data_IF_997225604853
#
_entry.id   IF_997225604853
#
_cell.length_a   1.000
_cell.length_b   1.000
_cell.length_c   1.000
_cell.angle_alpha   90.00
_cell.angle_beta   90.00
_cell.angle_gamma   90.00
#
_symmetry.space_group_name_H-M   'P 1'
#
loop_
_entity.id
_entity.type
_entity.pdbx_description
1 polymer ?
#
# COMPACT_ATOMS: atom_id res chain seq x y z
N UNK A 1 -8.63 -31.77 -29.33
CA UNK A 1 -7.46 -31.89 -29.52
C UNK A 1 -6.67 -31.27 -27.94
N UNK A 2 -6.76 -32.24 -27.28
CA UNK A 2 -5.64 -31.95 -25.95
C UNK A 2 -4.38 -31.90 -25.89
N UNK A 3 -4.54 -30.33 -25.89
CA UNK A 3 -2.82 -29.93 -26.20
C UNK A 3 -2.13 -29.78 -24.60
N UNK A 4 -1.45 -31.35 -24.35
CA UNK A 4 -1.29 -31.11 -23.23
C UNK A 4 -0.28 -30.55 -23.22
N UNK A 5 -0.27 -29.31 -21.90
CA UNK A 5 1.03 -27.59 -21.37
C UNK A 5 1.69 -28.70 -20.91
N UNK A 6 3.05 -28.85 -21.59
CA UNK A 6 4.01 -29.47 -21.32
C UNK A 6 4.89 -28.07 -20.60
N UNK A 7 4.00 -27.52 -19.33
CA UNK A 7 4.55 -26.01 -19.44
C UNK A 7 5.43 -26.72 -17.79
N UNK A 8 6.48 -26.12 -17.46
CA UNK A 8 6.86 -26.21 -16.37
C UNK A 8 6.54 -25.27 -15.27
N UNK A 9 5.86 -25.44 -14.62
CA UNK A 9 5.08 -24.89 -13.41
C UNK A 9 5.76 -24.41 -11.89
N UNK A 10 7.22 -24.22 -12.85
CA UNK A 10 8.39 -23.44 -11.84
C UNK A 10 8.60 -22.47 -12.61
N UNK A 11 9.40 -21.69 -11.46
CA UNK A 11 10.12 -20.63 -11.90
C UNK A 11 11.42 -20.93 -11.78
N UNK A 12 12.50 -20.85 -13.53
CA UNK A 12 14.02 -21.18 -13.37
C UNK A 12 14.36 -20.71 -11.91
N UNK A 13 16.01 -21.45 -12.15
CA UNK A 13 16.26 -21.19 -10.94
C UNK A 13 17.09 -19.71 -11.24
N UNK A 14 17.74 -19.30 -11.99
CA UNK A 14 17.96 -17.68 -12.40
C UNK A 14 16.74 -17.21 -12.19
N UNK A 15 15.04 -17.49 -12.46
CA UNK A 15 14.18 -16.57 -11.93
C UNK A 15 14.05 -16.38 -10.17
N UNK A 16 13.76 -17.60 -9.67
CA UNK A 16 14.36 -18.19 -8.25
C UNK A 16 15.11 -17.04 -7.37
N UNK A 17 16.20 -17.24 -7.89
CA UNK A 17 17.86 -16.29 -7.11
C UNK A 17 17.36 -14.44 -7.54
N UNK A 18 17.24 -14.04 -8.75
CA UNK A 18 17.10 -12.68 -8.95
C UNK A 18 15.34 -12.60 -7.52
N UNK A 19 14.33 -13.17 -7.94
CA UNK A 19 13.46 -13.28 -7.10
C UNK A 19 13.36 -12.69 -5.17
N UNK A 20 14.06 -13.63 -5.19
CA UNK A 20 14.24 -13.79 -3.72
C UNK A 20 15.21 -12.78 -3.57
N UNK A 21 16.60 -12.25 -3.96
CA UNK A 21 17.63 -10.75 -3.95
C UNK A 21 16.60 -9.76 -3.52
N UNK A 22 15.52 -9.66 -5.11
CA UNK A 22 15.03 -8.56 -4.74
C UNK A 22 13.89 -8.23 -3.76
N UNK A 23 13.25 -9.64 -3.11
CA UNK A 23 12.34 -9.65 -2.42
C UNK A 23 12.86 -9.13 -0.65
N UNK A 24 14.31 -9.81 -0.45
CA UNK A 24 15.14 -9.42 0.10
C UNK A 24 15.79 -8.44 0.51
N UNK A 25 15.92 -7.65 -0.35
CA UNK A 25 16.24 -5.96 -0.45
C UNK A 25 15.27 -5.22 -0.24
N UNK A 26 14.18 -5.44 -0.57
CA UNK A 26 13.24 -4.78 -0.73
C UNK A 26 12.38 -4.69 1.00
N UNK A 27 12.32 -5.78 1.21
CA UNK A 27 11.99 -6.50 2.75
C UNK A 27 12.72 -6.07 3.61
N UNK A 28 14.20 -6.02 3.50
CA UNK A 28 15.20 -5.24 4.87
C UNK A 28 15.09 -3.93 4.78
N UNK A 29 14.87 -3.08 2.96
CA UNK A 29 14.45 -1.93 2.91
C UNK A 29 13.43 -1.78 3.94
N UNK A 30 12.01 -2.44 3.89
CA UNK A 30 10.58 -2.04 4.58
C UNK A 30 10.66 -1.77 5.97
N UNK A 31 11.45 -2.71 6.59
CA UNK A 31 11.84 -2.95 8.06
C UNK A 31 12.68 -1.87 8.42
N UNK A 32 13.76 -1.73 8.12
CA UNK A 32 14.86 -0.44 8.21
C UNK A 32 13.96 0.97 8.01
N UNK A 33 13.14 1.25 6.86
CA UNK A 33 12.72 2.68 6.65
C UNK A 33 11.56 2.61 7.48
N UNK A 34 10.63 1.68 7.84
CA UNK A 34 9.29 1.96 8.62
C UNK A 34 9.60 2.08 9.98
N UNK A 35 10.45 0.88 10.77
CA UNK A 35 11.23 1.33 11.62
C UNK A 35 11.73 2.54 12.03
N UNK A 36 12.81 3.33 11.08
CA UNK A 36 13.64 4.46 11.66
C UNK A 36 11.77 5.54 11.52
N UNK A 37 11.02 5.38 10.75
CA UNK A 37 10.18 6.63 11.15
C UNK A 37 8.85 6.36 12.17
N UNK A 38 8.83 4.80 12.09
CA UNK A 38 8.21 4.47 13.74
C UNK A 38 9.09 4.99 14.65
N UNK A 39 10.03 5.18 14.94
CA UNK A 39 11.33 5.37 15.86
C UNK A 39 11.26 7.24 16.30
N UNK A 40 11.12 7.75 14.70
CA UNK A 40 10.43 9.13 14.98
C UNK A 40 9.82 9.46 15.04
N UNK A 41 8.68 8.87 15.01
CA UNK A 41 6.93 9.30 15.77
C UNK A 41 6.94 9.18 17.06
N UNK A 42 7.71 8.06 17.92
CA UNK A 42 7.78 8.24 19.00
C UNK A 42 8.81 8.90 19.48
N UNK A 43 9.84 9.14 19.59
CA UNK A 43 10.69 10.11 19.76
C UNK A 43 10.61 11.46 19.85
N UNK A 44 9.76 11.91 18.87
CA UNK A 44 9.81 13.81 18.12
C UNK A 44 7.84 13.91 18.56
N UNK A 45 7.73 14.73 20.06
CA UNK A 45 6.27 14.87 20.19
C UNK A 45 5.76 15.53 18.99
N UNK A 46 5.93 16.87 18.42
CA UNK A 46 5.46 17.42 17.31
C UNK A 46 4.75 16.47 16.18
N UNK A 47 5.77 15.07 15.68
CA UNK A 47 5.17 14.24 14.78
C UNK A 47 3.65 13.46 15.12
N UNK A 48 3.30 13.60 16.63
CA UNK A 48 2.89 12.84 17.20
C UNK A 48 1.00 13.35 16.90
N UNK A 49 0.63 14.24 15.11
CA UNK A 49 -0.34 14.55 15.07
C UNK A 49 -1.33 13.49 14.85
N UNK A 50 -2.76 13.74 14.55
CA UNK A 50 -3.62 12.79 14.02
C UNK A 50 -3.13 12.23 12.64
N UNK A 51 -3.00 13.25 11.81
CA UNK A 51 -2.81 12.92 10.55
C UNK A 51 -1.35 12.08 10.04
N UNK A 52 -0.41 12.27 11.04
CA UNK A 52 0.36 11.47 11.44
C UNK A 52 0.07 9.59 12.46
N UNK A 53 -0.75 9.56 13.01
CA UNK A 53 -1.28 8.23 13.16
C UNK A 53 -1.95 6.88 12.03
N UNK A 54 -2.84 8.04 11.53
CA UNK A 54 -2.52 7.07 10.40
C UNK A 54 -1.54 6.47 9.47
N UNK A 55 -0.40 7.32 8.96
CA UNK A 55 0.74 7.36 8.89
C UNK A 55 1.93 6.32 9.69
N UNK A 56 1.80 6.23 10.78
CA UNK A 56 2.64 5.50 11.59
C UNK A 56 1.73 3.73 11.84
N UNK A 57 0.38 3.88 11.62
CA UNK A 57 -0.43 2.31 11.39
C UNK A 57 0.04 1.90 9.74
N UNK A 58 0.60 2.74 8.56
CA UNK A 58 0.52 2.07 7.82
C UNK A 58 2.15 1.77 7.32
N UNK A 59 3.04 2.47 8.74
CA UNK A 59 4.39 1.92 8.77
C UNK A 59 4.66 0.77 9.79
N UNK A 60 3.39 0.25 10.23
CA UNK A 60 3.36 -0.67 10.94
C UNK A 60 2.93 -2.26 10.13
N UNK A 61 2.08 -1.68 9.09
CA UNK A 61 1.97 -2.32 8.31
C UNK A 61 2.57 -3.12 7.22
N UNK A 62 3.90 -2.23 6.82
CA UNK A 62 4.76 -2.06 5.75
C UNK A 62 5.80 -3.03 6.81
N UNK A 63 6.36 -2.62 7.65
CA UNK A 63 6.78 -3.12 8.48
C UNK A 63 6.74 -4.69 9.03
N UNK A 64 5.42 -4.95 9.25
CA UNK A 64 4.97 -6.54 8.82
C UNK A 64 5.30 -7.08 7.81
N UNK A 65 5.17 -6.20 6.59
CA UNK A 65 5.16 -6.77 5.63
C UNK A 65 6.79 -7.54 5.02
N UNK A 66 7.62 -6.49 5.00
CA UNK A 66 8.89 -6.88 4.83
C UNK A 66 9.88 -7.82 6.11
N UNK A 67 9.13 -7.57 7.60
CA UNK A 67 9.48 -8.73 8.67
C UNK A 67 9.44 -10.13 8.36
N UNK A 68 7.83 -10.36 7.84
CA UNK A 68 6.93 -11.39 8.11
C UNK A 68 6.84 -11.97 6.22
N UNK A 69 6.10 -11.10 5.62
CA UNK A 69 5.14 -11.68 4.02
C UNK A 69 6.75 -11.93 2.98
N UNK A 70 7.78 -11.48 3.20
CA UNK A 70 8.23 -11.40 2.43
C UNK A 70 9.81 -12.66 2.71
N UNK A 71 10.38 -12.55 3.88
CA UNK A 71 10.94 -13.91 4.08
C UNK A 71 9.95 -15.30 4.04
N UNK A 72 8.85 -15.38 4.28
CA UNK A 72 7.61 -16.27 4.17
C UNK A 72 7.49 -16.79 2.51
N UNK A 73 7.60 -15.54 1.80
CA UNK A 73 7.00 -15.62 0.51
C UNK A 73 8.52 -16.48 -0.25
N UNK A 74 9.72 -15.75 0.24
CA UNK A 74 11.00 -16.58 -0.19
C UNK A 74 10.72 -17.73 -0.08
N UNK A 75 10.89 -18.44 1.03
CA UNK A 75 11.04 -20.07 1.67
C UNK A 75 10.04 -20.55 1.24
N UNK A 76 8.86 -20.26 0.79
CA UNK A 76 8.08 -21.18 0.28
C UNK A 76 8.52 -21.25 -1.12
N UNK A 77 7.90 -20.11 -2.18
CA UNK A 77 8.53 -20.45 -3.39
C UNK A 77 9.76 -20.98 -3.88
N UNK A 78 10.88 -20.89 -2.56
CA UNK A 78 11.92 -21.08 -3.35
C UNK A 78 12.36 -22.48 -2.70
N UNK A 79 12.61 -22.75 -1.06
CA UNK A 79 12.91 -23.54 -0.79
C UNK A 79 11.57 -24.42 -0.77
N UNK A 80 10.46 -24.38 -0.37
CA UNK A 80 9.92 -25.51 0.47
C UNK A 80 8.99 -26.06 -0.98
N UNK A 81 8.94 -25.01 -1.88
CA UNK A 81 7.76 -25.39 -2.85
C UNK A 81 6.32 -26.54 -2.88
N UNK A 82 5.94 -26.00 -1.36
CA UNK A 82 4.67 -27.05 -1.36
C UNK A 82 3.41 -27.60 -2.03
N UNK A 83 2.91 -29.08 -2.37
CA UNK A 83 1.95 -29.27 -2.57
C UNK A 83 0.90 -28.31 -2.69
N UNK A 84 0.29 -28.11 -3.65
CA UNK A 84 -1.59 -27.41 -3.72
C UNK A 84 -2.20 -27.22 -2.94
N UNK A 85 -2.23 -28.42 -2.15
CA UNK A 85 -3.04 -28.60 -1.04
C UNK A 85 -2.33 -28.45 0.11
N UNK A 86 -1.41 -27.72 0.68
CA UNK A 86 -0.30 -28.14 2.06
C UNK A 86 -1.20 -27.16 2.54
N UNK A 87 -1.34 -27.11 4.36
CA UNK A 87 -1.76 -25.95 4.74
C UNK A 87 -1.05 -25.12 5.08
N UNK A 88 0.69 -25.38 4.97
CA UNK A 88 1.30 -24.39 5.02
C UNK A 88 0.84 -23.30 4.15
N UNK A 89 1.05 -23.79 2.56
CA UNK A 89 0.66 -22.63 1.99
C UNK A 89 -0.61 -21.93 2.04
N UNK A 90 -1.69 -22.39 2.25
CA UNK A 90 -2.75 -21.88 2.77
C UNK A 90 -2.74 -20.98 3.75
N UNK A 91 -1.87 -21.13 4.98
CA UNK A 91 -1.68 -20.24 5.64
C UNK A 91 -1.08 -19.21 5.18
N UNK A 92 -0.22 -18.93 4.88
CA UNK A 92 1.16 -18.13 3.89
C UNK A 92 0.13 -16.93 2.50
N UNK A 93 -1.12 -17.79 2.01
CA UNK A 93 -1.52 -16.74 1.36
C UNK A 93 -3.05 -16.23 2.26
N UNK A 94 -3.07 -16.83 3.51
CA UNK A 94 -4.10 -15.99 4.68
C UNK A 94 -3.23 -14.65 5.05
N UNK A 95 -2.08 -14.90 5.35
CA UNK A 95 -1.09 -14.38 6.14
C UNK A 95 -0.62 -12.76 5.17
N UNK A 96 -0.49 -12.88 3.48
CA UNK A 96 -0.09 -12.59 2.32
C UNK A 96 -1.65 -11.17 2.35
N UNK A 97 -2.32 -11.99 2.35
CA UNK A 97 -3.76 -10.89 2.13
C UNK A 97 -3.97 -10.18 3.80
N UNK A 98 -4.03 -11.01 4.20
CA UNK A 98 -4.28 -9.97 5.52
C UNK A 98 -2.96 -8.87 5.30
N UNK A 99 -1.92 -8.64 5.26
CA UNK A 99 -0.82 -7.88 5.34
C UNK A 99 -0.92 -6.72 3.91
N UNK A 100 -1.42 -7.31 2.88
CA UNK A 100 -1.81 -6.48 2.08
C UNK A 100 -2.84 -5.76 2.02
N UNK A 101 -4.32 -6.13 2.45
CA UNK A 101 -5.35 -5.55 3.06
C UNK A 101 -4.99 -4.36 3.95
N UNK A 102 -4.14 -4.83 5.33
CA UNK A 102 -4.26 -4.20 5.89
C UNK A 102 -3.31 -2.40 5.14
N UNK A 103 -2.05 -3.00 4.81
CA UNK A 103 -1.19 -1.64 3.71
C UNK A 103 -2.47 -0.98 2.53
N UNK A 104 -3.03 -1.76 2.13
CA UNK A 104 -4.19 -0.94 1.73
C UNK A 104 -5.16 0.00 2.62
N UNK A 105 -5.91 -0.13 3.10
CA UNK A 105 -6.85 -0.17 3.96
C UNK A 105 -6.25 1.45 4.68
N UNK A 106 -4.86 0.92 5.24
CA UNK A 106 -4.16 1.98 6.06
C UNK A 106 -3.63 3.41 4.99
N UNK A 107 -3.25 2.98 3.57
CA UNK A 107 -3.64 4.05 2.67
C UNK A 107 -4.71 4.59 2.39
N UNK A 108 -5.88 3.81 1.83
CA UNK A 108 -7.18 4.68 1.96
C UNK A 108 -7.27 5.79 3.04
N UNK A 109 -7.15 4.83 4.54
CA UNK A 109 -7.08 6.39 5.89
C UNK A 109 -6.22 7.55 5.54
N UNK A 110 -4.97 7.45 5.24
CA UNK A 110 -4.44 8.47 4.85
C UNK A 110 -4.50 9.33 3.85
N UNK A 111 -5.31 9.00 2.50
CA UNK A 111 -5.56 9.53 1.42
C UNK A 111 -7.00 10.08 2.16
N UNK A 112 -8.46 9.90 2.83
CA UNK A 112 -9.26 10.14 3.23
C UNK A 112 -8.99 11.57 3.89
N UNK A 113 -7.89 11.00 5.31
CA UNK A 113 -7.79 12.38 6.02
C UNK A 113 -6.47 13.17 5.12
N UNK A 114 -6.12 13.12 4.20
CA UNK A 114 -5.33 14.32 3.98
C UNK A 114 -6.70 15.20 2.68
N UNK A 115 -7.55 13.98 1.98
CA UNK A 115 -8.74 14.83 1.61
C UNK A 115 -9.60 15.72 2.96
N UNK A 116 -9.84 15.68 3.91
CA UNK A 116 -10.82 15.69 4.47
C UNK A 116 -9.83 17.02 4.86
N UNK A 117 -8.68 17.17 5.42
CA UNK A 117 -7.56 18.02 5.54
C UNK A 117 -7.78 19.64 4.80
N UNK A 118 -7.99 19.18 3.41
CA UNK A 118 -7.93 19.97 2.17
C UNK A 118 -8.71 20.51 2.01
N UNK A 119 -9.93 19.48 2.13
CA UNK A 119 -11.33 20.35 1.28
C UNK A 119 -12.14 20.84 2.00
N UNK A 120 -11.85 20.67 4.02
CA UNK A 120 -12.77 21.21 5.36
C UNK A 120 -11.72 21.46 6.21
N UNK A 121 -10.59 22.77 6.08
CA UNK A 121 -9.44 23.01 6.85
C UNK A 121 -9.80 23.67 7.88
N UNK A 122 -11.19 24.30 8.13
CA UNK A 122 -11.93 24.55 9.25
C UNK A 122 -12.39 23.85 10.08
N UNK A 123 -13.29 22.40 9.41
CA UNK A 123 -13.58 21.63 10.33
C UNK A 123 -12.89 20.28 10.46
N UNK A 124 -11.64 20.34 10.17
CA UNK A 124 -10.86 19.00 9.90
C UNK A 124 -10.73 18.35 11.85
N UNK A 125 -10.73 19.30 12.49
CA UNK A 125 -10.46 19.13 14.07
C UNK A 125 -11.81 18.33 14.51
N UNK A 126 -12.94 18.95 13.99
CA UNK A 126 -13.94 18.28 14.59
C UNK A 126 -14.67 16.90 14.01
N UNK A 127 -14.33 16.82 12.67
CA UNK A 127 -14.22 15.83 12.03
C UNK A 127 -13.46 14.43 12.69
N UNK A 128 -12.26 15.01 12.47
CA UNK A 128 -11.02 13.94 12.93
C UNK A 128 -10.28 14.02 14.28
N UNK A 129 -11.31 13.25 15.47
CA UNK A 129 -10.30 13.22 16.75
C UNK A 129 -9.62 12.37 16.60
N UNK A 130 -9.06 12.48 18.13
CA UNK A 130 -7.83 11.01 18.40
C UNK A 130 -8.73 9.94 18.48
N UNK A 131 -9.97 9.81 19.67
CA UNK A 131 -10.73 8.54 19.88
C UNK A 131 -11.65 8.34 18.35
N UNK A 132 -11.46 9.18 17.45
CA UNK A 132 -12.04 8.33 16.16
C UNK A 132 -10.99 8.05 15.17
N UNK A 133 -10.21 8.48 15.16
CA UNK A 133 -8.83 8.36 14.41
C UNK A 133 -8.48 7.03 15.00
N UNK A 134 -8.26 6.59 16.54
CA UNK A 134 -7.88 5.16 17.26
C UNK A 134 -9.03 4.26 16.68
N UNK A 135 -10.06 4.41 16.69
CA UNK A 135 -11.07 3.78 16.09
C UNK A 135 -11.21 2.98 14.76
N UNK A 136 -10.98 3.92 13.92
CA UNK A 136 -10.68 3.62 12.52
C UNK A 136 -9.88 2.90 12.08
N UNK A 137 -8.36 3.12 12.76
CA UNK A 137 -7.40 2.17 13.04
C UNK A 137 -7.72 0.50 13.51
N UNK A 138 -8.27 0.92 14.28
CA UNK A 138 -8.70 -0.75 14.94
C UNK A 138 -9.68 -1.50 13.96
N UNK A 139 -10.73 -0.40 13.70
CA UNK A 139 -11.62 -1.36 12.17
C UNK A 139 -10.76 -1.33 11.29
N UNK A 140 -9.33 -0.72 11.09
CA UNK A 140 -8.42 -1.38 9.78
C UNK A 140 -8.37 -2.66 9.59
N UNK A 141 -7.80 -2.72 10.74
CA UNK A 141 -6.66 -4.06 11.35
C UNK A 141 -7.57 -4.99 11.26
N UNK A 142 -9.00 -5.02 11.98
CA UNK A 142 -10.04 -6.16 12.03
C UNK A 142 -10.61 -6.63 11.12
N UNK A 143 -11.04 -4.93 9.95
CA UNK A 143 -11.28 -5.56 8.73
C UNK A 143 -10.41 -6.56 7.83
N UNK A 144 -9.24 -6.21 8.25
CA UNK A 144 -8.10 -6.58 7.03
C UNK A 144 -8.01 -8.04 7.62
N UNK A 145 -7.96 -8.84 9.06
CA UNK A 145 -8.67 -10.32 9.27
C UNK A 145 -9.93 -11.02 8.34
N UNK A 146 -11.05 -10.33 7.94
CA UNK A 146 -12.11 -10.70 7.19
C UNK A 146 -12.10 -11.46 6.44
N UNK A 147 -11.22 -11.25 5.50
CA UNK A 147 -10.38 -11.77 4.03
C UNK A 147 -9.93 -13.18 4.25
N UNK A 148 -8.95 -13.07 5.09
CA UNK A 148 -8.31 -14.49 5.61
C UNK A 148 -9.44 -15.45 5.81
N UNK A 149 -9.73 -14.79 7.09
CA UNK A 149 -10.82 -15.80 8.32
C UNK A 149 -11.94 -16.29 7.24
N UNK A 150 -12.64 -15.42 5.65
CA UNK A 150 -13.62 -15.98 4.98
C UNK A 150 -13.13 -17.36 3.95
N UNK A 151 -12.00 -17.65 3.76
CA UNK A 151 -11.29 -18.46 3.09
C UNK A 151 -11.87 -19.36 4.16
N UNK A 152 -11.18 -19.57 5.10
CA UNK A 152 -11.49 -20.78 6.07
C UNK A 152 -12.87 -21.36 6.43
N UNK A 153 -13.51 -20.54 6.00
CA UNK A 153 -15.54 -20.51 6.17
C UNK A 153 -15.65 -21.57 4.99
N UNK A 154 -15.06 -21.18 4.02
CA UNK A 154 -15.50 -21.37 2.59
C UNK A 154 -15.37 -22.71 2.06
N UNK A 155 -16.55 -23.79 2.04
CA UNK A 155 -16.11 -24.84 1.43
C UNK A 155 -15.47 -24.78 0.11
N UNK A 156 -14.77 -26.44 0.12
CA UNK A 156 -13.56 -27.13 -0.50
C UNK A 156 -13.72 -26.56 -2.28
N UNK A 157 -15.11 -26.40 -2.47
CA UNK A 157 -15.45 -26.03 -4.35
C UNK A 157 -14.44 -25.58 -5.19
N UNK A 158 -13.87 -25.99 -5.76
CA UNK A 158 -12.76 -25.23 -6.52
C UNK A 158 -13.59 -23.47 -7.25
N UNK A 159 -14.90 -23.96 -7.94
CA UNK A 159 -15.54 -22.77 -8.74
C UNK A 159 -16.12 -21.48 -7.34
N UNK A 160 -16.58 -22.26 -6.22
CA UNK A 160 -16.87 -21.31 -5.47
C UNK A 160 -15.62 -20.87 -4.95
N UNK A 161 -14.73 -20.84 -4.57
CA UNK A 161 -13.13 -20.62 -3.83
C UNK A 161 -13.02 -19.67 -5.05
N UNK A 162 -12.97 -20.01 -6.36
CA UNK A 162 -12.34 -19.15 -7.55
C UNK A 162 -13.24 -17.93 -7.68
N UNK A 163 -14.67 -18.08 -7.79
CA UNK A 163 -15.57 -16.82 -7.67
C UNK A 163 -15.49 -15.80 -6.53
N UNK A 164 -15.43 -16.85 -5.60
CA UNK A 164 -14.99 -15.82 -3.95
C UNK A 164 -13.84 -15.08 -4.22
N UNK A 165 -12.80 -15.74 -4.41
CA UNK A 165 -11.54 -14.67 -4.77
C UNK A 165 -11.51 -13.81 -5.89
N UNK A 166 -12.03 -13.78 -6.85
CA UNK A 166 -12.65 -12.60 -7.65
C UNK A 166 -13.39 -11.42 -6.81
N UNK A 167 -14.58 -12.04 -6.31
CA UNK A 167 -15.73 -10.99 -6.03
C UNK A 167 -14.63 -10.33 -5.11
N UNK A 168 -14.09 -11.03 -3.79
CA UNK A 168 -13.19 -10.42 -2.58
C UNK A 168 -12.18 -9.35 -3.30
N UNK A 169 -11.18 -9.83 -4.30
CA UNK A 169 -10.32 -9.18 -4.89
C UNK A 169 -10.86 -7.75 -5.07
N UNK A 170 -11.94 -7.66 -5.52
CA UNK A 170 -12.25 -6.38 -6.41
C UNK A 170 -13.00 -5.64 -5.42
N UNK A 171 -13.44 -6.15 -4.14
CA UNK A 171 -13.94 -5.21 -2.93
C UNK A 171 -12.57 -4.61 -2.02
N UNK A 172 -11.68 -5.57 -1.82
CA UNK A 172 -10.58 -5.47 -1.08
C UNK A 172 -9.00 -4.57 -1.66
N UNK A 173 -9.34 -4.79 -3.36
CA UNK A 173 -7.91 -4.00 -3.93
C UNK A 173 -8.99 -2.83 -4.60
N UNK A 174 -10.02 -3.43 -5.58
CA UNK A 174 -10.48 -2.42 -6.80
C UNK A 174 -10.90 -1.30 -6.20
N UNK A 175 -11.68 -1.23 -5.38
CA UNK A 175 -12.95 -0.59 -4.42
C UNK A 175 -12.13 0.57 -3.44
N UNK A 176 -11.37 0.00 -2.54
CA UNK A 176 -9.71 1.33 -2.48
C UNK A 176 -9.15 2.06 -2.81
N UNK A 177 -8.73 1.10 -3.96
CA UNK A 177 -7.90 1.66 -5.29
C UNK A 177 -8.67 2.71 -6.11
N UNK A 178 -10.03 2.86 -6.01
CA UNK A 178 -11.15 4.09 -6.66
C UNK A 178 -11.33 5.08 -5.60
N UNK A 179 -11.56 4.63 -4.50
CA UNK A 179 -11.73 5.34 -3.17
C UNK A 179 -10.25 6.35 -3.83
N UNK A 180 -9.32 5.99 -3.35
CA UNK A 180 -8.13 6.81 -3.20
C UNK A 180 -7.74 7.57 -4.19
N UNK A 181 -8.27 7.13 -5.72
CA UNK A 181 -7.87 7.77 -6.33
C UNK A 181 -8.97 9.13 -6.90
N UNK A 182 -10.18 8.59 -6.62
CA UNK A 182 -11.44 9.82 -6.48
C UNK A 182 -10.71 11.14 -5.24
N UNK A 183 -10.07 10.97 -4.05
CA UNK A 183 -9.87 11.26 -3.28
C UNK A 183 -9.14 12.43 -3.74
N UNK A 184 -7.64 11.69 -4.36
CA UNK A 184 -6.88 12.71 -5.24
C UNK A 184 -7.12 13.57 -6.47
N UNK A 185 -8.04 13.09 -7.01
CA UNK A 185 -9.06 13.91 -8.30
C UNK A 185 -9.46 14.78 -8.03
N UNK A 186 -10.39 14.49 -6.61
CA UNK A 186 -10.59 15.93 -5.73
C UNK A 186 -9.99 16.73 -4.80
N UNK A 187 -8.97 16.30 -4.65
CA UNK A 187 -7.47 17.40 -3.81
C UNK A 187 -6.89 18.04 -4.85
N UNK A 188 -6.33 17.63 -6.48
CA UNK A 188 -6.05 17.93 -7.36
C UNK A 188 -6.45 19.43 -7.96
N UNK A 189 -7.83 18.79 -8.01
CA UNK A 189 -9.07 19.88 -8.37
C UNK A 189 -9.50 20.93 -7.63
N UNK A 190 -9.23 20.68 -6.28
CA UNK A 190 -9.58 22.07 -4.86
C UNK A 190 -8.47 23.12 -5.33
N UNK A 191 -6.89 22.07 -5.04
CA UNK A 191 -5.32 22.70 -4.99
C UNK A 191 -5.44 23.57 -6.34
N UNK A 192 -5.77 22.82 -7.18
CA UNK A 192 -5.24 23.78 -8.55
C UNK A 192 -6.49 25.13 -8.81
N UNK A 193 -7.76 25.01 -7.89
CA UNK A 193 -8.58 26.14 -7.72
C UNK A 193 -8.10 27.46 -6.87
N UNK A 194 -7.37 26.70 -5.54
CA UNK A 194 -7.23 27.58 -4.36
C UNK A 194 -5.76 28.50 -5.27
N UNK A 195 -5.08 27.88 -6.04
CA UNK A 195 -3.51 28.72 -6.46
C UNK A 195 -4.22 29.43 -7.63
N UNK A 196 -5.24 29.61 -8.20
CA UNK A 196 -5.28 30.22 -10.27
C UNK A 196 -6.19 31.58 -8.71
N UNK A 197 -6.89 31.43 -7.55
CA UNK A 197 -7.56 32.36 -6.68
C UNK A 197 -6.30 33.15 -6.15
N UNK A 198 -5.51 32.51 -5.42
CA UNK A 198 -3.99 33.26 -4.95
C UNK A 198 -3.30 34.09 -6.29
N UNK A 199 -3.08 33.39 -7.12
CA UNK A 199 -2.73 33.90 -8.78
C UNK A 199 -3.55 35.35 -8.67
N UNK A 200 -4.94 35.46 -8.81
CA UNK A 200 -5.41 36.50 -9.55
C UNK A 200 -5.91 37.71 -8.32
N UNK A 201 -5.81 36.93 -6.46
CA UNK A 201 -5.60 38.33 -5.73
C UNK A 201 -4.21 38.84 -5.41
N UNK A 202 -3.63 38.17 -5.61
CA UNK A 202 -1.83 38.45 -5.78
C UNK A 202 -1.66 40.23 -6.68
N UNK A 203 -2.50 39.78 -7.77
CA UNK A 203 -2.36 40.96 -8.96
C UNK A 203 -3.27 42.13 -7.75
N UNK A 204 -3.90 42.14 -7.11
CA UNK A 204 -4.80 43.06 -6.71
C UNK A 204 -3.85 43.23 -5.05
N UNK A 205 -3.70 42.76 -4.63
CA UNK A 205 -3.20 43.03 -3.01
C UNK A 205 -2.22 42.30 -2.30
N UNK A 206 -1.24 43.20 -1.72
CA UNK A 206 0.24 42.78 -0.84
C UNK A 206 0.02 41.77 0.40
N UNK A 207 -0.99 40.85 0.02
CA UNK A 207 -0.74 39.74 1.30
C UNK A 207 0.04 38.43 0.89
N UNK A 208 1.15 39.09 2.30
CA UNK A 208 2.39 38.12 2.22
C UNK A 208 1.87 37.12 3.26
N UNK A 209 1.35 37.07 3.94
CA UNK A 209 0.81 35.60 5.14
C UNK A 209 0.70 34.55 4.29
N UNK A 210 -0.20 34.62 3.53
CA UNK A 210 -0.91 33.43 2.74
C UNK A 210 -0.09 32.34 1.90
N UNK A 211 1.04 33.03 1.57
CA UNK A 211 1.65 31.94 0.48
C UNK A 211 2.32 30.70 1.49
N UNK A 212 2.65 30.64 2.60
CA UNK A 212 3.70 29.84 3.25
C UNK A 212 2.81 28.46 3.07
N UNK A 213 1.47 28.80 3.77
CA UNK A 213 0.51 27.70 4.00
C UNK A 213 -0.40 27.50 2.46
N UNK A 214 0.00 27.89 1.45
CA UNK A 214 -0.56 27.03 0.13
C UNK A 214 0.81 26.66 -0.11
N UNK A 215 1.78 26.94 0.13
CA UNK A 215 2.91 25.87 -0.81
C UNK A 215 3.06 24.96 0.25
N UNK A 216 2.81 25.32 1.65
CA UNK A 216 2.85 23.70 2.47
C UNK A 216 2.20 22.72 1.89
N UNK A 217 0.74 23.28 1.51
CA UNK A 217 -0.44 22.33 1.16
C UNK A 217 -0.05 21.90 -0.04
N UNK A 218 0.69 22.93 -1.09
CA UNK A 218 0.74 21.81 -2.38
C UNK A 218 2.14 21.16 -2.25
N UNK A 219 2.67 20.89 -1.12
CA UNK A 219 4.14 19.89 -1.50
C UNK A 219 3.21 18.84 -0.47
N UNK A 220 2.77 18.71 0.16
CA UNK A 220 1.75 17.59 1.14
C UNK A 220 1.04 16.77 -0.23
N UNK A 221 0.37 17.67 -1.13
CA UNK A 221 -0.34 16.75 -2.34
C UNK A 221 0.50 16.31 -3.15
N UNK A 222 1.54 17.02 -3.75
CA UNK A 222 2.58 16.29 -4.40
C UNK A 222 3.34 15.09 -3.89
N UNK A 223 2.99 14.90 -2.54
CA UNK A 223 3.86 13.43 -1.79
C UNK A 223 3.19 12.59 -2.12
N UNK A 224 2.01 12.92 -1.70
CA UNK A 224 0.87 11.84 -1.44
C UNK A 224 1.14 11.85 -2.71
N UNK A 225 0.32 12.37 -3.66
CA UNK A 225 -0.17 11.52 -4.92
C UNK A 225 1.34 11.43 -5.88
N UNK A 226 2.17 11.48 -4.98
CA UNK A 226 3.56 10.19 -5.29
C UNK A 226 3.40 8.89 -4.95
N UNK A 227 3.35 8.92 -3.71
CA UNK A 227 2.83 7.74 -3.02
C UNK A 227 1.95 6.91 -3.90
N UNK A 228 0.46 7.60 -3.97
CA UNK A 228 -0.31 7.17 -4.62
C UNK A 228 -0.32 6.39 -6.44
N UNK A 229 1.05 7.51 -7.06
CA UNK A 229 1.08 6.71 -8.20
C UNK A 229 1.89 5.85 -8.34
N UNK A 230 2.65 5.38 -6.98
CA UNK A 230 3.80 4.05 -6.80
C UNK A 230 2.34 3.37 -6.35
N UNK A 231 1.86 3.08 -5.58
CA UNK A 231 0.55 2.51 -5.19
C UNK A 231 0.31 1.95 -6.48
N UNK A 232 -0.56 2.61 -7.37
CA UNK A 232 -1.62 2.53 -8.52
C UNK A 232 -0.42 1.52 -9.58
N UNK A 233 0.52 2.00 -9.57
CA UNK A 233 1.72 1.20 -10.51
C UNK A 233 1.86 -0.15 -10.15
N UNK A 234 2.23 0.07 -8.93
CA UNK A 234 2.72 -1.34 -8.17
C UNK A 234 1.58 -2.33 -9.02
N UNK A 235 0.02 -1.75 -8.01
CA UNK A 235 -0.58 -2.97 -7.77
C UNK A 235 -1.76 -2.69 -9.33
N UNK A 236 -1.67 -2.09 -10.36
CA UNK A 236 -2.55 -2.04 -11.97
C UNK A 236 -2.01 -3.56 -12.01
N UNK A 237 -0.84 -4.55 -12.41
CA UNK A 237 -0.50 -5.76 -12.43
C UNK A 237 -1.06 -6.73 -12.36
N UNK A 238 -1.65 -6.53 -10.66
CA UNK A 238 -2.15 -7.61 -10.49
C UNK A 238 -3.55 -7.63 -10.87
N UNK A 239 -4.61 -6.40 -11.18
CA UNK A 239 -5.66 -6.81 -11.60
C UNK A 239 -5.86 -7.32 -12.60
N UNK A 240 -4.68 -6.48 -13.60
CA UNK A 240 -5.15 -7.27 -15.34
C UNK A 240 -5.02 -8.85 -15.05
N UNK A 241 -3.72 -8.98 -13.96
CA UNK A 241 -3.73 -10.66 -14.23
C UNK A 241 -5.02 -11.57 -13.55
N UNK A 242 -5.20 -10.93 -12.67
CA UNK A 242 -6.11 -11.41 -11.51
C UNK A 242 -7.68 -11.83 -12.40
N UNK A 243 -7.95 -10.28 -13.51
CA UNK A 243 -9.13 -10.40 -14.60
C UNK A 243 -8.49 -11.08 -15.68
N UNK A 244 -7.82 -11.19 -16.18
CA UNK A 244 -7.17 -12.23 -17.78
C UNK A 244 -6.98 -13.75 -17.10
N UNK A 245 -6.95 -13.89 -15.50
CA UNK A 245 -7.04 -15.45 -15.41
C UNK A 245 -7.83 -15.62 -14.85
N UNK A 246 -9.26 -14.79 -14.60
CA UNK A 246 -10.75 -15.46 -14.52
C UNK A 246 -11.52 -15.71 -15.55
N UNK A 247 -11.21 -15.07 -17.07
CA UNK A 247 -11.68 -14.88 -18.28
C UNK A 247 -11.37 -15.87 -19.03
N UNK A 248 -10.02 -15.99 -18.88
CA UNK A 248 -9.53 -17.46 -20.00
C UNK A 248 -9.58 -18.56 -19.59
N UNK A 249 -10.38 -19.24 -20.76
CA UNK A 249 -10.19 -20.76 -20.87
C UNK A 249 -9.58 -21.74 -20.94
N UNK A 250 -7.95 -21.06 -21.51
CA UNK A 250 -6.92 -21.79 -21.94
C UNK A 250 -6.15 -21.57 -19.95
N UNK A 251 -6.19 -23.03 -19.80
CA UNK A 251 -5.59 -23.17 -19.00
C UNK A 251 -4.18 -23.41 -18.25
N UNK A 252 -3.51 -23.26 -19.65
CA UNK A 252 -2.02 -23.23 -20.00
C UNK A 252 -1.55 -22.05 -19.62
N UNK A 253 -2.55 -21.03 -20.14
CA UNK A 253 -2.01 -19.43 -19.91
C UNK A 253 -2.36 -19.09 -18.78
N UNK A 254 -3.71 -19.85 -17.83
CA UNK A 254 -4.10 -19.37 -16.24
C UNK A 254 -2.70 -20.05 -15.94
N UNK A 255 -2.15 -21.24 -15.81
CA UNK A 255 -1.34 -21.38 -14.82
C UNK A 255 -0.12 -20.82 -15.31
N UNK A 256 0.54 -20.53 -16.15
CA UNK A 256 1.47 -19.58 -16.69
C UNK A 256 1.25 -17.74 -15.84
N UNK A 257 0.27 -17.68 -15.98
CA UNK A 257 -0.24 -16.26 -15.18
C UNK A 257 -0.02 -16.58 -13.59
N UNK A 258 -0.32 -17.88 -13.05
CA UNK A 258 -0.16 -17.82 -11.59
C UNK A 258 0.79 -18.21 -10.82
N UNK A 259 1.78 -19.45 -11.85
CA UNK A 259 2.94 -19.60 -11.45
C UNK A 259 4.25 -18.95 -11.87
N UNK A 260 3.67 -18.87 -12.87
CA UNK A 260 5.25 -17.65 -13.43
C UNK A 260 5.07 -15.83 -13.45
N UNK A 261 4.01 -15.58 -13.63
CA UNK A 261 4.00 -14.33 -14.11
C UNK A 261 3.80 -13.67 -12.45
N UNK A 262 2.74 -14.42 -11.69
CA UNK A 262 1.96 -13.69 -10.17
C UNK A 262 3.25 -13.75 -9.59
N UNK A 263 4.29 -13.93 -9.53
CA UNK A 263 5.78 -14.03 -8.26
C UNK A 263 6.42 -12.43 -8.48
N UNK A 264 6.21 -12.14 -9.84
CA UNK A 264 7.03 -11.21 -9.95
C UNK A 264 6.05 -9.99 -9.75
N UNK A 265 4.73 -10.22 -9.80
CA UNK A 265 3.62 -9.26 -9.70
C UNK A 265 3.93 -8.78 -8.05
N UNK A 266 4.11 -9.65 -7.77
CA UNK A 266 3.84 -9.60 -6.27
C UNK A 266 4.84 -9.26 -5.68
N UNK A 267 6.03 -9.07 -5.94
CA UNK A 267 7.37 -8.76 -5.32
C UNK A 267 7.43 -7.12 -5.72
N UNK A 268 6.53 -7.07 -6.97
CA UNK A 268 7.05 -5.03 -7.16
C UNK A 268 5.20 -4.58 -6.37
N UNK A 269 4.49 -5.39 -6.10
CA UNK A 269 3.24 -4.96 -4.97
C UNK A 269 4.31 -4.65 -3.78
N UNK A 270 4.92 -5.75 -3.70
CA UNK A 270 5.34 -5.55 -1.99
C UNK A 270 6.54 -4.45 -1.88
N UNK A 271 7.41 -3.94 -2.84
CA UNK A 271 8.56 -3.00 -3.15
C UNK A 271 7.48 -2.05 -2.75
N UNK A 272 6.37 -1.70 -2.88
CA UNK A 272 5.77 -0.58 -2.72
C UNK A 272 6.26 -0.04 -1.09
N UNK A 273 5.96 -1.13 -0.20
CA UNK A 273 6.45 -0.90 1.64
C UNK A 273 7.57 -0.26 1.64
N UNK A 274 8.60 -0.52 1.11
CA UNK A 274 10.08 0.11 0.57
C UNK A 274 10.00 1.29 0.50
N UNK A 275 9.28 1.66 -0.52
CA UNK A 275 9.49 2.69 -1.02
C UNK A 275 8.58 4.53 0.34
N UNK A 276 7.71 3.88 0.58
CA UNK A 276 6.75 4.53 1.18
C UNK A 276 8.02 5.19 2.51
N UNK A 277 8.69 4.84 3.23
CA UNK A 277 9.81 5.75 4.28
C UNK A 277 10.38 6.94 3.85
N UNK A 278 10.97 6.58 2.56
CA UNK A 278 11.44 7.46 2.10
C UNK A 278 10.62 8.46 1.41
N UNK A 279 9.73 8.49 1.09
CA UNK A 279 8.38 9.75 0.50
C UNK A 279 7.88 10.29 1.29
N UNK A 280 8.12 9.82 2.81
CA UNK A 280 7.47 10.73 4.29
C UNK A 280 8.82 11.70 4.81
N UNK A 281 9.80 10.99 4.78
CA UNK A 281 11.07 11.37 5.58
C UNK A 281 11.77 12.59 4.04
N UNK A 282 11.70 12.65 2.94
CA UNK A 282 12.20 13.52 2.04
C UNK A 282 11.09 14.44 1.49
N UNK A 283 9.91 14.26 1.71
CA UNK A 283 8.95 15.23 1.36
C UNK A 283 7.70 15.17 1.97
N UNK A 284 7.66 15.22 4.12
CA UNK A 284 7.54 15.92 4.96
C UNK A 284 8.18 16.58 5.66
N UNK A 285 8.16 18.40 5.92
CA UNK A 285 8.90 18.95 6.45
C UNK A 285 9.39 18.78 7.72
N UNK A 286 8.59 18.14 8.53
CA UNK A 286 8.96 17.53 9.76
C UNK A 286 9.51 16.23 10.01
N UNK A 287 9.17 15.36 9.48
CA UNK A 287 9.69 14.03 9.08
C UNK A 287 11.46 14.54 8.43
N UNK A 288 11.60 15.36 7.72
CA UNK A 288 13.08 15.40 7.86
C UNK A 288 13.73 16.52 8.40
N UNK A 289 12.97 17.48 8.98
CA UNK A 289 13.99 18.07 10.20
C UNK A 289 14.39 16.74 11.36
N UNK A 290 12.67 16.14 12.05
CA UNK A 290 13.23 15.35 13.03
C UNK A 290 14.36 14.27 12.42
N UNK A 291 14.74 14.25 11.38
CA UNK A 291 15.88 12.93 10.54
C UNK A 291 17.00 13.40 11.00
N UNK A 292 16.90 15.04 10.35
CA UNK A 292 18.09 15.44 10.31
C UNK A 292 18.51 16.01 12.09
N UNK A 293 17.92 15.85 12.64
CA UNK A 293 17.99 16.13 14.27
C UNK A 293 18.69 14.50 14.74
N UNK A 294 18.57 13.68 14.65
CA UNK A 294 19.15 12.36 15.04
C UNK A 294 20.01 11.75 14.36
N UNK A 295 19.89 11.58 12.71
CA UNK A 295 21.01 11.03 11.97
C UNK A 295 21.79 12.33 11.27
N UNK A 296 22.72 12.76 11.95
CA UNK A 296 24.11 13.58 11.85
C UNK A 296 24.77 13.28 10.09
N UNK A 297 24.58 12.17 9.71
CA UNK A 297 25.49 11.83 9.03
C UNK A 297 24.84 12.13 7.34
N UNK A 298 24.19 13.26 7.00
CA UNK A 298 23.75 13.33 5.86
C UNK A 298 23.65 14.85 6.03
N UNK A 299 24.45 15.76 6.52
CA UNK A 299 24.44 17.00 6.13
C UNK A 299 25.73 17.42 5.10
#
# INVERSE_FOLDING_TARGET
MNISCSFNERLSSASSIVLSLWLSLTGLAAVIGNAAVLWLFHKNEPLRTISNRFLASLCVADFLAGLVVDPVYIAIRVFVQPRKDSILLKVIHMVWIYSTAATVFNLCCVSIDRFIAIRFPFRYQDIITKKRCYAVIIMVWLSSLFLPLSRVLIDNNPKTVEEMWFSLSFIFFEFPITVVTLCYFWIFKTVRKQTRKITVERHQTDCADTLPRARQNQKAIKTIGFVLGVFIFSWMPSLVTTVVSYVTADECLRNKLNFVVWPWIAAIGLTSSAINPGIYVFRNGDFREAWRRHFHWFS
#
